data_IF_966986780840
#
_entry.id   IF_966986780840
#
_cell.length_a   1.000
_cell.length_b   1.000
_cell.length_c   1.000
_cell.angle_alpha   90.00
_cell.angle_beta   90.00
_cell.angle_gamma   90.00
#
_symmetry.space_group_name_H-M   'P 1'
#
loop_
_entity.id
_entity.type
_entity.pdbx_description
1 polymer ?
#
# COMPACT_ATOMS: atom_id res chain seq x y z
N UNK A 1 -6.04 -23.46 -29.34
CA UNK A 1 -5.87 -22.40 -28.86
C UNK A 1 -6.08 -21.05 -29.77
N UNK A 2 -4.83 -21.30 -30.56
CA UNK A 2 -4.06 -20.20 -31.37
C UNK A 2 -5.15 -19.49 -32.53
N UNK A 3 -6.17 -20.71 -33.44
CA UNK A 3 -7.05 -20.93 -34.39
C UNK A 3 -8.63 -20.94 -33.86
N UNK A 4 -8.73 -20.68 -32.76
CA UNK A 4 -10.28 -20.16 -31.55
C UNK A 4 -10.00 -18.68 -32.02
N UNK A 5 -8.33 -18.08 -31.88
CA UNK A 5 -8.51 -16.66 -31.44
C UNK A 5 -8.56 -16.37 -32.65
N UNK A 6 -7.96 -16.62 -33.96
CA UNK A 6 -8.43 -15.66 -35.31
C UNK A 6 -9.52 -16.14 -35.61
N UNK A 7 -10.26 -17.09 -35.91
CA UNK A 7 -11.08 -17.47 -35.84
C UNK A 7 -12.00 -15.78 -35.16
N UNK A 8 -12.08 -16.18 -34.20
CA UNK A 8 -13.14 -15.07 -32.91
C UNK A 8 -12.62 -13.62 -33.66
N UNK A 9 -10.64 -13.44 -34.06
CA UNK A 9 -10.72 -12.09 -34.65
C UNK A 9 -11.27 -11.38 -35.93
N UNK A 10 -11.72 -12.45 -36.78
CA UNK A 10 -12.04 -12.41 -37.75
C UNK A 10 -13.34 -12.22 -37.83
N UNK A 11 -14.10 -12.85 -36.96
CA UNK A 11 -16.05 -12.10 -36.95
C UNK A 11 -15.92 -11.68 -36.48
N UNK A 12 -15.30 -10.64 -35.61
CA UNK A 12 -15.31 -9.42 -35.10
C UNK A 12 -14.92 -8.22 -35.96
N UNK A 13 -14.13 -8.65 -37.25
CA UNK A 13 -13.67 -7.68 -38.12
C UNK A 13 -14.82 -7.78 -38.82
N UNK A 14 -15.78 -8.83 -39.49
CA UNK A 14 -16.68 -8.76 -40.36
C UNK A 14 -18.11 -7.71 -39.63
N UNK A 15 -18.26 -8.56 -38.45
CA UNK A 15 -19.62 -7.89 -37.48
C UNK A 15 -18.99 -6.55 -37.84
N UNK A 16 -17.89 -6.08 -37.47
CA UNK A 16 -18.05 -4.35 -37.40
C UNK A 16 -17.79 -3.60 -38.84
N UNK A 17 -17.55 -4.31 -40.02
CA UNK A 17 -17.51 -3.83 -41.15
C UNK A 17 -18.85 -3.51 -41.76
N UNK A 18 -19.57 -4.60 -41.04
CA UNK A 18 -21.26 -5.01 -41.43
C UNK A 18 -22.06 -3.87 -40.73
N UNK A 19 -21.40 -3.53 -39.55
CA UNK A 19 -21.93 -2.20 -38.74
C UNK A 19 -21.61 -1.13 -38.95
N UNK A 20 -20.02 -0.76 -39.77
CA UNK A 20 -20.12 0.64 -40.13
C UNK A 20 -20.84 0.47 -41.62
N UNK A 21 -21.44 -0.27 -42.42
CA UNK A 21 -21.61 -0.30 -43.56
C UNK A 21 -23.46 -0.13 -43.14
N UNK A 22 -24.12 -0.70 -41.99
CA UNK A 22 -25.26 -0.71 -41.53
C UNK A 22 -26.00 1.01 -41.73
N UNK A 23 -25.39 1.44 -40.93
CA UNK A 23 -25.15 2.92 -39.85
C UNK A 23 -24.41 4.26 -41.19
N UNK A 24 -23.85 3.42 -42.17
CA UNK A 24 -23.28 4.32 -43.45
C UNK A 24 -22.20 5.10 -42.82
N UNK A 25 -21.57 4.49 -41.54
CA UNK A 25 -20.53 5.80 -40.86
C UNK A 25 -19.13 5.15 -41.54
N UNK A 26 -18.76 6.51 -42.00
CA UNK A 26 -17.30 6.61 -42.79
C UNK A 26 -16.06 6.18 -41.90
N UNK A 27 -15.39 5.12 -42.57
CA UNK A 27 -14.06 4.53 -41.71
C UNK A 27 -12.81 5.84 -41.47
N UNK A 28 -13.31 6.79 -42.26
CA UNK A 28 -12.61 8.04 -41.94
C UNK A 28 -13.16 8.71 -41.00
N UNK A 29 -14.31 8.71 -40.74
CA UNK A 29 -15.08 9.39 -39.22
C UNK A 29 -14.91 8.61 -38.33
N UNK A 30 -15.00 7.28 -38.34
CA UNK A 30 -14.59 6.01 -37.33
C UNK A 30 -12.61 6.23 -36.64
N UNK A 31 -12.01 6.32 -37.64
CA UNK A 31 -10.74 7.07 -37.25
C UNK A 31 -10.55 7.98 -36.20
N UNK A 32 -11.17 9.19 -37.02
CA UNK A 32 -10.92 10.31 -36.34
C UNK A 32 -12.07 10.13 -34.88
N UNK A 33 -13.16 9.75 -35.28
CA UNK A 33 -13.36 9.14 -33.65
C UNK A 33 -13.17 9.01 -32.64
N UNK A 34 -12.15 7.33 -33.17
CA UNK A 34 -11.25 6.86 -32.63
C UNK A 34 -10.11 7.80 -31.74
N UNK A 35 -9.55 8.21 -32.82
CA UNK A 35 -8.55 9.47 -32.33
C UNK A 35 -8.94 10.22 -31.39
N UNK A 36 -9.89 10.92 -31.35
CA UNK A 36 -11.03 12.24 -30.05
C UNK A 36 -11.28 11.17 -28.58
N UNK A 37 -11.28 10.21 -29.13
CA UNK A 37 -11.71 9.24 -27.51
C UNK A 37 -10.30 8.53 -27.29
N UNK A 38 -9.63 7.94 -27.47
CA UNK A 38 -7.87 7.58 -27.54
C UNK A 38 -7.65 8.08 -26.32
N UNK A 39 -7.10 9.35 -26.31
CA UNK A 39 -6.46 9.68 -24.73
C UNK A 39 -7.60 9.18 -23.78
N UNK A 40 -9.17 9.54 -23.57
CA UNK A 40 -9.84 9.67 -22.79
C UNK A 40 -9.53 8.11 -22.48
N UNK A 41 -9.51 7.28 -23.06
CA UNK A 41 -9.49 5.89 -22.63
C UNK A 41 -8.14 5.36 -22.08
N UNK A 42 -6.99 5.88 -22.53
CA UNK A 42 -5.64 5.95 -21.67
C UNK A 42 -5.70 6.20 -20.48
N UNK A 43 -6.19 7.53 -20.15
CA UNK A 43 -6.58 8.17 -18.69
C UNK A 43 -7.69 7.33 -17.63
N UNK A 44 -8.46 6.88 -18.64
CA UNK A 44 -9.45 6.14 -17.87
C UNK A 44 -8.94 4.67 -17.29
N UNK A 45 -7.74 4.11 -18.26
CA UNK A 45 -7.39 2.56 -17.81
C UNK A 45 -5.91 3.27 -17.30
N UNK A 46 -5.45 4.11 -17.47
CA UNK A 46 -4.52 4.61 -16.11
C UNK A 46 -4.86 4.83 -14.84
N UNK A 47 -6.44 5.50 -14.64
CA UNK A 47 -7.32 5.83 -13.35
C UNK A 47 -7.20 4.10 -12.40
N UNK A 48 -7.64 3.58 -13.58
CA UNK A 48 -7.76 1.75 -13.03
C UNK A 48 -6.35 1.16 -12.78
N UNK A 49 -5.53 1.16 -13.69
CA UNK A 49 -4.56 0.39 -13.63
C UNK A 49 -3.55 0.92 -12.51
N UNK A 50 -3.27 2.21 -12.20
CA UNK A 50 -3.15 2.34 -10.60
C UNK A 50 -3.75 1.87 -9.62
N UNK A 51 -4.47 2.13 -9.00
CA UNK A 51 -5.23 1.50 -7.87
C UNK A 51 -4.97 0.06 -7.70
N UNK A 52 -5.48 -0.66 -8.56
CA UNK A 52 -5.49 -2.17 -8.92
C UNK A 52 -4.40 -2.79 -8.80
N UNK A 53 -2.74 -2.43 -9.63
CA UNK A 53 -1.40 -2.62 -9.14
C UNK A 53 -1.28 -2.38 -7.57
N UNK A 54 -1.69 -1.13 -6.90
CA UNK A 54 -1.43 -1.60 -5.43
C UNK A 54 -2.22 -2.17 -4.76
N UNK A 55 -3.59 -2.57 -4.90
CA UNK A 55 -4.36 -3.37 -4.50
C UNK A 55 -3.93 -4.95 -4.53
N UNK A 56 -3.19 -5.66 -5.60
CA UNK A 56 -2.67 -6.54 -6.29
C UNK A 56 -1.27 -6.76 -5.36
N UNK A 57 -0.09 -5.61 -5.17
CA UNK A 57 0.62 -5.91 -4.21
C UNK A 57 0.42 -6.19 -2.70
N UNK A 58 -0.51 -5.10 -2.44
CA UNK A 58 -1.44 -5.37 -0.69
C UNK A 58 -1.76 -6.90 -0.90
N UNK A 59 -2.50 -7.18 -1.52
CA UNK A 59 -3.10 -8.51 -1.33
C UNK A 59 -2.20 -9.28 -2.06
N UNK A 60 -1.18 -9.36 -2.73
CA UNK A 60 -0.31 -10.35 -3.17
C UNK A 60 1.05 -10.62 -2.16
N UNK A 61 1.15 -9.24 -1.26
CA UNK A 61 1.92 -9.76 0.14
C UNK A 61 0.91 -10.30 0.96
N UNK A 62 -0.13 -10.11 1.45
CA UNK A 62 -0.55 -10.75 2.42
C UNK A 62 -0.69 -12.44 2.20
N UNK A 63 -1.04 -12.63 0.69
CA UNK A 63 -1.08 -14.04 0.42
C UNK A 63 -0.16 -14.81 0.12
N UNK A 64 1.03 -14.32 0.07
CA UNK A 64 2.55 -14.53 0.05
C UNK A 64 2.78 -14.90 1.02
N UNK A 65 2.77 -14.16 2.62
CA UNK A 65 2.49 -14.22 3.83
C UNK A 65 1.69 -15.48 4.44
N UNK A 66 0.29 -15.54 4.14
CA UNK A 66 -0.14 -16.92 4.32
C UNK A 66 0.42 -18.19 3.80
N UNK A 67 0.98 -18.59 2.41
CA UNK A 67 1.81 -19.17 1.96
C UNK A 67 2.88 -19.53 2.71
N UNK A 68 3.66 -18.61 3.23
CA UNK A 68 5.02 -18.84 3.71
C UNK A 68 4.71 -19.27 4.97
N UNK A 69 3.57 -18.90 5.49
CA UNK A 69 3.23 -19.09 7.17
C UNK A 69 2.74 -20.99 7.05
N UNK A 70 2.41 -20.98 6.15
CA UNK A 70 1.69 -22.34 5.74
C UNK A 70 2.88 -23.20 5.34
N UNK A 71 3.58 -22.82 4.78
CA UNK A 71 5.03 -23.74 4.56
C UNK A 71 5.89 -24.33 5.69
N UNK A 72 6.13 -22.84 6.46
CA UNK A 72 7.00 -22.75 7.27
C UNK A 72 6.50 -23.25 8.78
N UNK A 73 5.05 -23.98 8.59
CA UNK A 73 4.42 -24.39 9.98
C UNK A 73 5.40 -24.81 11.14
N UNK A 74 5.87 -25.59 10.29
CA UNK A 74 7.12 -26.37 11.51
C UNK A 74 7.85 -25.42 11.88
N UNK A 75 8.89 -24.68 11.25
CA UNK A 75 9.35 -23.76 11.80
C UNK A 75 9.18 -22.74 12.86
N UNK A 76 7.81 -22.35 12.51
CA UNK A 76 7.12 -21.59 13.39
C UNK A 76 6.97 -22.14 14.94
N UNK A 77 6.91 -23.35 14.99
CA UNK A 77 6.84 -24.03 16.20
C UNK A 77 7.93 -23.86 17.20
N UNK A 78 9.32 -23.53 16.42
CA UNK A 78 11.05 -24.21 16.64
C UNK A 78 11.93 -22.62 16.31
N UNK A 79 11.22 -21.29 15.73
CA UNK A 79 11.79 -20.36 15.36
C UNK A 79 11.64 -19.22 15.99
N UNK A 80 11.89 -18.26 16.78
CA UNK A 80 11.44 -16.72 17.26
C UNK A 80 11.29 -16.04 16.18
N UNK A 81 11.72 -15.89 15.49
CA UNK A 81 11.40 -14.94 14.28
C UNK A 81 10.98 -15.46 13.08
N UNK A 82 9.58 -16.28 12.70
CA UNK A 82 9.25 -16.87 11.55
C UNK A 82 8.61 -15.64 10.65
N UNK A 83 8.53 -14.24 10.68
CA UNK A 83 8.43 -13.37 9.80
C UNK A 83 9.46 -12.95 9.08
N UNK A 84 10.63 -12.43 10.26
CA UNK A 84 11.74 -11.63 9.45
C UNK A 84 12.11 -12.26 7.93
N UNK A 85 12.23 -13.31 7.19
CA UNK A 85 13.18 -13.60 6.25
C UNK A 85 11.97 -13.43 4.68
N UNK A 86 10.56 -13.36 5.29
CA UNK A 86 9.40 -13.44 4.27
C UNK A 86 9.09 -11.44 4.09
N UNK A 87 9.28 -10.76 5.57
CA UNK A 87 8.94 -9.47 5.85
C UNK A 87 10.47 -9.00 4.94
N UNK A 88 11.47 -9.34 4.90
CA UNK A 88 12.57 -8.97 4.61
C UNK A 88 12.38 -8.63 2.74
N UNK A 89 11.95 -9.68 2.13
CA UNK A 89 11.59 -10.15 0.98
C UNK A 89 10.58 -9.05 -0.01
N UNK A 90 9.13 -9.50 1.45
CA UNK A 90 8.41 -8.42 0.73
C UNK A 90 8.83 -6.79 1.04
N UNK A 91 9.55 -6.27 1.99
CA UNK A 91 10.83 -5.16 2.10
C UNK A 91 11.27 -4.49 0.60
N UNK A 92 12.02 -5.66 0.51
CA UNK A 92 13.06 -5.36 -1.04
C UNK A 92 11.71 -4.87 -1.95
N UNK A 93 10.74 -5.70 -2.34
CA UNK A 93 10.30 -5.43 -3.45
C UNK A 93 9.01 -4.14 -3.35
N UNK A 94 8.45 -3.86 -1.87
CA UNK A 94 8.39 -2.65 -1.77
C UNK A 94 8.86 -1.74 -1.73
N UNK A 95 10.19 -1.42 -1.77
CA UNK A 95 10.74 -0.65 -1.66
C UNK A 95 11.37 -0.36 -3.40
N UNK A 96 11.97 -1.34 -4.16
CA UNK A 96 11.95 -1.21 -5.54
C UNK A 96 10.78 -0.67 -5.99
N UNK A 97 9.98 -0.70 -5.92
CA UNK A 97 8.15 -0.11 -6.79
C UNK A 97 8.35 1.45 -5.98
N UNK A 98 8.22 1.52 -4.48
CA UNK A 98 8.64 3.19 -4.28
C UNK A 98 9.66 3.71 -4.90
N UNK A 99 10.65 3.05 -5.47
CA UNK A 99 11.93 4.14 -6.27
C UNK A 99 11.49 4.07 -7.60
N UNK A 100 11.08 3.28 -8.33
CA UNK A 100 10.54 2.82 -9.56
C UNK A 100 9.33 3.90 -10.04
N UNK A 101 8.47 3.73 -9.18
CA UNK A 101 7.09 4.69 -9.38
C UNK A 101 6.72 5.96 -9.15
N UNK A 102 7.29 5.94 -7.93
CA UNK A 102 7.80 7.46 -7.22
C UNK A 102 8.79 8.10 -6.62
N UNK A 103 9.98 7.48 -6.92
CA UNK A 103 11.06 8.05 -6.28
C UNK A 103 11.30 7.99 -5.35
N UNK A 104 10.78 7.30 -4.61
CA UNK A 104 10.54 7.71 -3.04
C UNK A 104 11.89 7.97 -2.23
N UNK A 105 12.19 8.94 -1.73
CA UNK A 105 13.31 9.17 -0.70
C UNK A 105 13.07 9.43 0.54
N UNK A 106 13.56 9.61 1.86
CA UNK A 106 13.47 9.81 3.19
C UNK A 106 14.73 10.71 3.31
N UNK A 107 14.60 11.81 3.71
CA UNK A 107 15.58 12.56 4.32
C UNK A 107 15.54 12.87 5.30
N UNK A 108 16.84 12.38 6.47
CA UNK A 108 16.87 11.95 8.10
C UNK A 108 16.52 10.56 8.38
N UNK A 109 16.57 9.94 7.73
CA UNK A 109 16.34 8.51 8.33
C UNK A 109 17.36 8.11 9.15
N UNK A 110 18.50 8.97 9.13
CA UNK A 110 19.35 9.12 9.80
C UNK A 110 19.45 9.51 11.73
N UNK A 111 18.11 9.76 12.00
CA UNK A 111 17.82 10.36 13.01
C UNK A 111 17.21 9.37 13.74
N UNK A 112 16.29 8.32 12.94
CA UNK A 112 16.09 6.87 14.04
C UNK A 112 17.13 5.98 14.31
N UNK A 113 16.94 6.50 15.56
CA UNK A 113 18.37 5.45 16.87
C UNK A 113 18.00 4.19 16.28
N UNK A 114 19.15 3.40 16.71
CA UNK A 114 19.19 1.94 16.31
C UNK A 114 18.87 1.01 17.14
N UNK A 115 18.53 1.80 18.83
CA UNK A 115 18.12 1.30 19.59
C UNK A 115 17.29 2.76 20.33
N UNK A 116 16.09 1.90 21.35
CA UNK A 116 15.16 3.25 22.46
C UNK A 116 14.22 3.29 21.29
N UNK A 117 13.13 4.07 21.97
CA UNK A 117 11.87 4.46 21.45
C UNK A 117 11.79 5.67 21.01
N UNK A 118 11.09 5.34 19.89
CA UNK A 118 11.01 6.53 18.72
C UNK A 118 9.51 6.84 18.48
N UNK A 119 9.00 7.47 18.40
CA UNK A 119 7.66 8.25 17.81
C UNK A 119 7.68 8.56 16.90
N UNK A 120 6.83 7.82 15.78
CA UNK A 120 6.75 8.76 14.32
C UNK A 120 5.44 9.40 14.34
N UNK A 121 4.99 10.19 14.01
CA UNK A 121 3.55 10.83 13.74
C UNK A 121 3.36 11.35 12.40
N UNK A 122 2.36 10.61 11.74
CA UNK A 122 2.27 10.66 10.25
C UNK A 122 1.04 11.18 9.82
N UNK A 123 1.20 11.47 8.62
CA UNK A 123 0.04 11.84 8.05
C UNK A 123 -0.29 10.52 6.78
N UNK A 124 -1.53 10.10 6.80
CA UNK A 124 -2.15 9.17 4.96
C UNK A 124 -3.01 9.38 4.39
N UNK A 125 -3.48 9.57 3.32
CA UNK A 125 -4.77 9.34 2.56
C UNK A 125 -5.07 8.55 2.42
N UNK A 126 -5.82 8.32 1.86
CA UNK A 126 -6.95 6.84 2.19
C UNK A 126 -6.29 5.49 2.26
N UNK A 127 -5.36 5.47 1.21
CA UNK A 127 -4.60 4.68 1.31
C UNK A 127 -3.21 4.81 1.55
N UNK A 128 -2.32 4.35 2.62
CA UNK A 128 -0.81 5.15 3.19
C UNK A 128 0.03 4.28 2.33
N UNK A 129 0.48 4.50 0.92
CA UNK A 129 1.29 4.29 0.48
C UNK A 129 2.56 4.64 1.12
N UNK A 130 2.80 5.95 0.92
CA UNK A 130 3.90 6.47 1.52
C UNK A 130 4.00 5.86 2.89
N UNK A 131 3.48 5.62 3.94
CA UNK A 131 3.76 4.44 5.01
C UNK A 131 4.32 3.45 4.82
N UNK A 132 3.94 2.86 3.57
CA UNK A 132 3.95 1.45 3.83
C UNK A 132 5.59 1.21 3.03
N UNK A 133 6.07 2.73 2.19
CA UNK A 133 7.61 3.02 1.84
C UNK A 133 8.65 3.28 2.44
N UNK A 134 8.10 3.95 3.81
CA UNK A 134 8.46 4.56 5.11
C UNK A 134 8.61 3.37 6.00
N UNK A 135 8.04 2.38 6.10
CA UNK A 135 8.44 0.98 6.81
C UNK A 135 9.20 0.68 6.14
N UNK A 136 9.05 0.17 5.03
CA UNK A 136 10.12 -0.63 4.31
C UNK A 136 11.63 -0.30 3.81
N UNK A 137 11.71 1.33 4.32
CA UNK A 137 12.84 1.84 4.63
C UNK A 137 13.61 1.93 6.38
N UNK A 138 12.57 2.00 7.16
CA UNK A 138 13.14 1.32 8.74
C UNK A 138 13.36 0.30 9.12
N UNK A 139 13.33 -0.56 7.68
CA UNK A 139 13.14 -2.37 8.41
C UNK A 139 14.46 -2.16 7.64
N UNK A 140 14.42 -2.30 6.44
CA UNK A 140 15.92 -2.58 5.36
C UNK A 140 16.98 -1.56 6.21
N UNK A 141 17.26 -0.66 6.30
CA UNK A 141 18.02 0.49 6.54
C UNK A 141 18.62 0.44 8.08
N UNK A 142 17.34 0.22 8.90
CA UNK A 142 17.80 1.08 10.11
C UNK A 142 17.61 -0.64 11.09
N UNK A 143 16.74 -1.85 10.89
CA UNK A 143 16.88 -2.69 11.10
C UNK A 143 15.91 -2.61 12.41
N UNK A 144 15.03 -1.90 11.99
CA UNK A 144 13.87 -1.84 12.90
C UNK A 144 12.70 -1.86 12.93
N UNK A 145 11.97 -2.82 13.49
CA UNK A 145 10.33 -3.26 13.22
C UNK A 145 9.58 -2.05 14.04
N UNK A 146 8.84 -1.19 12.96
CA UNK A 146 7.63 -0.65 13.15
C UNK A 146 6.68 -1.14 13.58
N UNK A 147 6.04 -0.70 15.31
CA UNK A 147 4.58 -0.91 15.78
C UNK A 147 3.74 0.23 14.88
N UNK A 148 2.57 -0.01 14.41
CA UNK A 148 1.67 0.73 13.63
C UNK A 148 0.47 0.39 14.55
N UNK A 149 -0.23 1.68 14.97
CA UNK A 149 -1.49 1.62 15.41
C UNK A 149 -2.46 2.21 14.60
N UNK A 150 -3.57 1.24 14.11
CA UNK A 150 -4.56 1.50 13.02
C UNK A 150 -5.75 1.36 14.11
N UNK A 151 -6.50 1.94 13.39
CA UNK A 151 -8.54 1.72 13.89
C UNK A 151 -8.55 0.58 13.68
N UNK A 152 -9.90 -0.07 14.30
CA UNK A 152 -10.67 -1.61 14.50
C UNK A 152 -10.93 -1.78 13.14
N UNK A 153 -10.94 -0.75 12.13
CA UNK A 153 -11.97 -1.06 10.91
C UNK A 153 -11.02 -1.62 10.06
N UNK A 154 -9.93 -1.53 9.89
CA UNK A 154 -8.46 -2.47 8.96
C UNK A 154 -9.09 -3.87 9.47
N UNK A 155 -8.83 -4.36 10.94
CA UNK A 155 -9.11 -5.65 11.11
C UNK A 155 -10.81 -6.18 10.11
N UNK A 156 -10.94 -5.87 9.63
CA UNK A 156 -12.49 -5.96 9.05
C UNK A 156 -12.53 -6.37 7.92
N UNK A 157 -11.20 -5.73 7.15
CA UNK A 157 -10.99 -5.83 5.63
C UNK A 157 -10.59 -7.61 5.20
N UNK A 158 -11.22 -8.07 4.64
CA UNK A 158 -11.03 -9.90 4.13
C UNK A 158 -9.64 -9.73 3.39
N UNK A 159 -9.06 -10.60 3.91
CA UNK A 159 -7.53 -10.89 3.37
C UNK A 159 -6.49 -10.55 3.72
N UNK A 160 -6.42 -9.50 4.47
CA UNK A 160 -5.26 -8.47 5.24
C UNK A 160 -4.82 -9.52 6.63
N UNK A 161 -5.60 -10.01 7.07
CA UNK A 161 -5.16 -10.55 8.57
C UNK A 161 -3.81 -11.06 8.71
N UNK A 162 -3.26 -11.81 7.87
CA UNK A 162 -1.68 -12.37 8.15
C UNK A 162 -0.73 -11.49 8.04
N UNK A 163 -1.47 -10.22 6.73
CA UNK A 163 -0.13 -9.23 6.57
C UNK A 163 -0.10 -8.09 8.01
N UNK A 164 -1.42 -7.98 8.65
CA UNK A 164 -1.19 -7.11 9.84
C UNK A 164 -0.61 -7.63 11.14
N UNK A 165 -0.71 -8.92 11.17
CA UNK A 165 -0.20 -9.85 12.02
C UNK A 165 1.47 -9.75 11.68
N UNK A 166 1.73 -10.24 10.38
CA UNK A 166 3.06 -10.07 10.59
C UNK A 166 4.20 -8.93 10.90
N UNK A 167 3.48 -8.39 10.34
CA UNK A 167 3.84 -6.48 10.57
C UNK A 167 3.36 -5.67 12.07
N UNK A 168 2.86 -6.16 12.66
CA UNK A 168 2.55 -6.17 14.48
C UNK A 168 1.37 -4.93 14.08
N UNK A 169 0.82 -5.06 13.31
CA UNK A 169 -0.46 -3.64 13.17
C UNK A 169 -1.57 -4.01 13.84
N UNK A 170 -1.60 -3.38 14.89
CA UNK A 170 -2.45 -3.83 16.00
C UNK A 170 -3.62 -2.01 16.57
N UNK A 171 -4.75 -2.26 16.73
CA UNK A 171 -5.34 -1.44 17.30
C UNK A 171 -4.68 -1.03 19.18
N UNK A 172 -4.42 0.06 18.66
CA UNK A 172 -3.53 0.26 20.48
C UNK A 172 -4.53 1.29 21.35
N UNK A 173 -4.77 1.24 22.61
CA UNK A 173 -5.38 2.55 23.65
C UNK A 173 -3.84 3.19 24.05
N UNK A 174 -3.73 4.57 24.21
CA UNK A 174 -2.75 5.41 24.72
C UNK A 174 -2.24 4.70 25.78
N UNK A 175 -2.37 3.89 26.57
CA UNK A 175 -1.87 3.47 27.84
C UNK A 175 -0.84 1.76 27.08
N UNK A 176 -1.33 1.46 26.54
CA UNK A 176 -0.79 0.50 25.21
C UNK A 176 0.60 1.24 24.78
N UNK A 177 0.24 2.21 23.70
CA UNK A 177 0.79 2.73 22.83
C UNK A 177 2.51 3.40 23.87
N UNK A 178 2.05 3.75 25.04
CA UNK A 178 3.04 3.59 26.22
C UNK A 178 3.55 2.75 26.30
N UNK A 179 3.46 1.78 26.87
CA UNK A 179 4.28 0.88 27.27
C UNK A 179 4.99 0.52 25.93
N UNK A 180 4.92 0.31 24.31
CA UNK A 180 5.60 -0.01 23.64
C UNK A 180 6.42 0.96 23.85
N UNK A 181 6.42 2.54 23.55
CA UNK A 181 7.81 3.22 24.27
C UNK A 181 8.57 2.79 24.89
N UNK A 182 8.10 2.60 26.66
CA UNK A 182 8.42 2.08 27.29
C UNK A 182 9.54 0.85 27.32
N UNK A 183 9.31 0.40 26.50
CA UNK A 183 10.14 -1.16 25.71
C UNK A 183 10.60 -1.01 25.05
N UNK A 184 11.04 0.26 24.05
CA UNK A 184 11.80 0.53 23.66
C UNK A 184 11.52 -0.03 21.84
N UNK A 185 10.61 0.35 21.63
CA UNK A 185 9.97 -0.18 20.24
C UNK A 185 9.49 1.29 19.53
N UNK A 186 10.25 1.27 18.11
CA UNK A 186 9.30 2.22 16.98
C UNK A 186 7.67 2.01 16.84
N UNK A 187 7.23 3.33 17.45
CA UNK A 187 5.77 2.97 17.28
C UNK A 187 5.80 4.13 16.37
N UNK A 188 4.52 3.88 15.60
CA UNK A 188 3.72 5.04 14.54
C UNK A 188 2.50 5.15 14.68
N UNK A 189 2.00 6.83 14.95
CA UNK A 189 0.52 7.09 14.68
C UNK A 189 0.03 7.77 14.13
N UNK A 190 -1.01 7.68 13.18
CA UNK A 190 -1.80 8.87 12.45
C UNK A 190 -3.05 9.26 13.11
N UNK A 191 -3.60 10.66 12.43
CA UNK A 191 -4.81 10.80 12.40
C UNK A 191 -5.78 10.05 11.27
N UNK A 192 -7.53 9.98 11.20
CA UNK A 192 -7.57 9.52 10.15
C UNK A 192 -8.38 10.49 9.06
N UNK A 193 -8.37 11.98 9.92
CA UNK A 193 -8.88 12.96 9.50
C UNK A 193 -8.17 13.54 7.92
N UNK A 194 -6.83 13.45 7.80
CA UNK A 194 -6.15 13.81 6.95
C UNK A 194 -6.52 12.87 5.71
N UNK A 195 -6.29 11.66 5.74
CA UNK A 195 -6.87 10.46 4.91
C UNK A 195 -8.41 11.14 4.57
N UNK A 196 -9.33 11.59 5.25
CA UNK A 196 -10.55 12.43 4.15
C UNK A 196 -10.63 13.59 3.34
N UNK A 197 -9.75 14.41 3.86
CA UNK A 197 -10.22 15.78 3.54
C UNK A 197 -8.74 16.40 3.45
N UNK A 198 -7.59 16.01 2.86
CA UNK A 198 -6.65 16.23 1.75
C UNK A 198 -6.09 16.87 0.30
N UNK A 199 -5.77 17.33 0.03
CA UNK A 199 -5.55 17.96 -1.62
C UNK A 199 -3.80 17.85 -1.33
N UNK A 200 -3.75 18.21 -2.80
CA UNK A 200 -2.48 18.21 -3.11
C UNK A 200 -1.56 19.78 -2.42
N UNK A 201 -1.90 20.34 -2.12
CA UNK A 201 -1.81 21.89 -0.51
C UNK A 201 -1.91 21.79 0.41
N UNK A 202 -2.49 20.29 0.91
CA UNK A 202 -3.18 20.54 2.12
C UNK A 202 -1.38 20.55 3.32
N UNK A 203 -2.20 21.25 4.25
CA UNK A 203 -1.59 22.29 5.09
C UNK A 203 -1.57 21.19 6.46
N UNK A 204 -0.76 20.46 7.42
CA UNK A 204 -1.35 19.39 8.27
C UNK A 204 -2.28 20.20 9.45
N UNK A 205 -3.30 19.75 9.62
CA UNK A 205 -4.11 20.50 10.80
C UNK A 205 -4.91 19.36 11.90
N UNK A 206 -4.20 19.40 12.40
CA UNK A 206 -3.96 18.91 14.05
C UNK A 206 -5.45 18.76 14.50
N UNK A 207 -5.57 20.08 15.07
CA UNK A 207 -7.07 21.05 15.89
C UNK A 207 -6.81 20.76 17.31
N UNK A 208 -7.60 19.99 18.04
CA UNK A 208 -7.55 20.35 19.50
C UNK A 208 -7.09 18.02 19.50
N UNK A 209 -6.41 17.51 18.70
CA UNK A 209 -6.10 16.48 18.47
C UNK A 209 -5.11 16.00 19.14
N UNK A 210 -4.67 16.19 20.75
CA UNK A 210 -3.40 16.02 21.18
C UNK A 210 -2.87 14.58 21.62
N UNK A 211 -3.27 13.84 21.58
CA UNK A 211 -2.99 12.62 22.20
C UNK A 211 -1.63 12.01 21.95
N UNK A 212 -1.19 11.93 20.97
CA UNK A 212 0.06 11.68 20.53
C UNK A 212 1.08 12.83 20.67
N UNK A 213 0.53 13.63 21.20
CA UNK A 213 1.84 14.90 22.15
C UNK A 213 1.79 14.29 23.67
N UNK A 214 0.50 14.29 23.83
CA UNK A 214 0.66 13.93 25.58
C UNK A 214 1.20 12.78 25.88
N UNK A 215 1.30 11.55 24.42
CA UNK A 215 2.11 10.54 24.55
C UNK A 215 3.28 10.74 24.49
N UNK A 216 3.81 11.65 23.59
CA UNK A 216 5.34 11.87 23.74
C UNK A 216 5.99 12.77 24.76
N UNK A 217 5.15 13.79 25.65
CA UNK A 217 5.38 14.13 27.16
C UNK A 217 6.09 13.04 28.05
N UNK A 218 4.54 11.83 27.78
CA UNK A 218 4.42 10.74 28.98
C UNK A 218 5.57 9.93 29.07
N UNK A 219 5.83 9.59 27.83
CA UNK A 219 7.21 8.77 27.27
C UNK A 219 8.87 9.40 27.20
N UNK A 220 8.02 10.65 27.27
CA UNK A 220 9.59 11.76 27.39
C UNK A 220 10.42 11.19 25.75
N UNK A 221 10.02 11.17 24.95
CA UNK A 221 10.52 10.56 23.22
C UNK A 221 9.95 12.21 22.69
#
# INVERSE_FOLDING_TARGET
MELTLIWLWNNLIHYFILLTQHFNLDVIYLAWLWGLFKPLCLVLLALWLLPATILLFLYGSSLFLLIYKHWNRLKAAYSEDLWFGAINTLAVFWELQATIWHGYEVEGLEHIPVKGPVLIIFYHAAIPIDFYYLYTKIWLYRNRRVRVVVDKFVFKIPGLATLLEALEIQPATAAMCKLMLDEGHVLAVSGVREALFSDNNYQLIWKDRKGFAKLAIDAKV
#
